data_IF_207870749148
#
_entry.id   IF_207870749148
#
_cell.length_a   1.000
_cell.length_b   1.000
_cell.length_c   1.000
_cell.angle_alpha   90.00
_cell.angle_beta   90.00
_cell.angle_gamma   90.00
#
_symmetry.space_group_name_H-M   'P 1'
#
loop_
_entity.id
_entity.type
_entity.pdbx_description
1 polymer ?
#
# COMPACT_ATOMS: atom_id res chain seq x y z
N UNK A 1 -13.88 -18.72 -4.61
CA UNK A 1 -13.99 -18.36 -3.28
C UNK A 1 -12.94 -16.67 -3.03
N UNK A 2 -12.86 -15.48 -2.44
CA UNK A 2 -12.05 -14.82 -2.34
C UNK A 2 -11.91 -15.23 -0.33
N UNK A 3 -10.91 -15.61 -0.05
CA UNK A 3 -10.54 -15.38 1.64
C UNK A 3 -9.74 -14.14 2.03
N UNK A 4 -10.35 -13.30 3.38
CA UNK A 4 -9.72 -11.65 3.51
C UNK A 4 -9.23 -12.99 4.95
N UNK A 5 -7.78 -12.52 4.97
CA UNK A 5 -7.13 -12.41 6.35
C UNK A 5 -6.55 -10.97 7.03
N UNK A 6 -6.48 -11.18 8.36
CA UNK A 6 -5.83 -9.87 8.96
C UNK A 6 -5.58 -10.50 10.18
N UNK A 7 -4.44 -9.48 10.71
CA UNK A 7 -3.56 -9.98 12.11
C UNK A 7 -2.47 -10.61 11.24
N UNK A 8 -1.96 -9.97 10.07
CA UNK A 8 -0.48 -10.44 9.62
C UNK A 8 -0.22 -9.40 9.55
N UNK A 9 1.22 -8.52 9.48
CA UNK A 9 2.38 -8.06 9.43
C UNK A 9 3.50 -8.54 8.38
N UNK A 10 4.16 -7.41 7.86
CA UNK A 10 5.65 -7.34 7.29
C UNK A 10 6.00 -6.15 7.90
N UNK A 11 7.65 -6.10 8.23
CA UNK A 11 8.01 -5.18 9.16
C UNK A 11 7.50 -4.25 10.26
N UNK A 12 6.66 -5.69 11.31
CA UNK A 12 5.61 -4.87 12.11
C UNK A 12 4.42 -4.27 11.49
N UNK A 13 4.58 -3.46 10.36
CA UNK A 13 3.39 -3.01 9.51
C UNK A 13 2.08 -3.69 9.44
N UNK A 14 0.93 -3.97 10.13
CA UNK A 14 -0.33 -4.36 9.70
C UNK A 14 -0.24 -4.64 8.01
N UNK A 15 -0.71 -5.97 7.04
CA UNK A 15 -1.37 -6.53 6.19
C UNK A 15 -2.56 -6.94 6.07
N UNK A 16 -3.19 -6.87 5.08
CA UNK A 16 -4.81 -7.74 5.03
C UNK A 16 -3.93 -8.41 3.91
N UNK A 17 -4.47 -9.67 3.77
CA UNK A 17 -4.39 -10.79 2.52
C UNK A 17 -5.57 -10.58 1.77
N UNK A 18 -6.12 -10.66 0.93
CA UNK A 18 -6.65 -11.59 -0.07
C UNK A 18 -5.93 -12.92 -1.08
N UNK A 19 -7.29 -13.68 -0.76
CA UNK A 19 -6.63 -14.97 -1.64
C UNK A 19 -8.12 -15.57 -2.28
N UNK A 20 -7.74 -15.90 -3.52
CA UNK A 20 -8.65 -16.45 -4.60
C UNK A 20 -8.57 -17.99 -4.77
N UNK A 21 -7.46 -18.63 -4.36
CA UNK A 21 -6.67 -19.54 -4.99
C UNK A 21 -5.74 -19.68 -6.20
N UNK A 22 -6.17 -18.58 -6.72
CA UNK A 22 -5.34 -18.27 -7.82
C UNK A 22 -3.76 -16.98 -7.47
N UNK A 23 -4.53 -16.24 -7.14
CA UNK A 23 -3.58 -15.15 -6.39
C UNK A 23 -3.53 -15.08 -5.13
N UNK A 24 -2.85 -14.57 -4.49
CA UNK A 24 -2.11 -13.78 -3.29
C UNK A 24 -1.98 -12.51 -3.28
N UNK A 25 -2.67 -11.64 -2.87
CA UNK A 25 -2.46 -10.09 -2.93
C UNK A 25 -2.17 -9.47 -1.62
N UNK A 26 -1.44 -8.79 -1.45
CA UNK A 26 -1.32 -8.23 0.02
C UNK A 26 -1.54 -6.79 0.29
N UNK A 27 -2.06 -5.83 1.24
CA UNK A 27 -2.48 -4.58 1.65
C UNK A 27 -1.95 -4.08 2.18
N UNK A 28 -1.58 -3.26 2.63
CA UNK A 28 -0.67 -2.88 4.29
C UNK A 28 -1.76 -1.18 4.30
N UNK A 29 -3.45 -1.29 4.72
CA UNK A 29 -4.05 0.07 4.55
C UNK A 29 -3.54 1.17 5.87
N UNK A 30 -2.70 0.74 6.49
CA UNK A 30 -1.86 2.18 7.39
C UNK A 30 -0.22 2.34 6.54
N UNK A 31 -0.58 2.14 5.45
CA UNK A 31 1.10 2.67 4.47
C UNK A 31 0.36 3.51 3.19
N UNK A 32 -0.74 4.55 2.97
CA UNK A 32 -1.58 4.74 2.32
C UNK A 32 -2.43 3.39 1.56
N UNK A 33 -2.63 2.63 1.77
CA UNK A 33 -3.67 1.66 0.91
C UNK A 33 -2.18 1.15 0.40
N UNK A 34 -1.43 0.90 0.43
CA UNK A 34 -0.35 0.18 -0.43
C UNK A 34 -0.46 -1.22 -0.96
N UNK A 35 -0.44 -1.89 -2.29
CA UNK A 35 -0.44 -3.15 -2.68
C UNK A 35 1.71 -3.66 -2.65
N UNK A 36 1.49 -4.55 -1.76
CA UNK A 36 2.78 -4.80 -1.04
C UNK A 36 3.06 -6.45 -1.64
N UNK A 37 2.37 -7.10 -2.28
CA UNK A 37 2.58 -7.89 -2.98
C UNK A 37 0.94 -8.79 -4.09
N UNK A 38 1.59 -9.19 -4.82
CA UNK A 38 0.89 -9.80 -6.30
C UNK A 38 1.31 -11.29 -6.67
N UNK A 39 0.89 -12.20 -5.59
CA UNK A 39 1.88 -13.61 -6.15
C UNK A 39 0.61 -14.77 -6.56
N UNK A 40 1.57 -15.62 -8.07
CA UNK A 40 0.53 -16.35 -8.78
C UNK A 40 0.94 -17.68 -8.36
N UNK A 41 -0.20 -18.48 -7.19
CA UNK A 41 0.40 -19.38 -6.07
C UNK A 41 0.68 -20.55 -6.99
N UNK A 42 0.15 -20.88 -8.59
CA UNK A 42 0.30 -22.08 -9.31
C UNK A 42 2.09 -21.82 -9.70
N UNK A 43 2.91 -20.95 -9.93
CA UNK A 43 3.72 -20.87 -10.23
C UNK A 43 4.49 -20.10 -9.47
N UNK A 44 4.05 -19.09 -8.44
CA UNK A 44 5.41 -19.03 -7.44
C UNK A 44 5.51 -17.42 -7.79
N UNK A 45 4.95 -17.27 -8.26
CA UNK A 45 5.59 -16.15 -9.59
C UNK A 45 4.96 -14.40 -8.59
N UNK A 46 5.80 -13.84 -8.29
CA UNK A 46 5.89 -12.45 -7.60
C UNK A 46 5.80 -11.58 -8.76
N UNK A 47 4.73 -11.16 -9.29
CA UNK A 47 4.55 -9.96 -10.25
C UNK A 47 5.19 -8.16 -9.63
N UNK A 48 5.27 -7.93 -7.90
CA UNK A 48 5.48 -6.73 -7.68
C UNK A 48 6.95 -6.67 -7.17
N UNK A 49 7.93 -6.30 -7.89
CA UNK A 49 9.27 -5.67 -6.85
C UNK A 49 9.04 -4.96 -5.70
N UNK A 50 9.83 -5.26 -5.01
CA UNK A 50 10.23 -4.07 -3.26
C UNK A 50 11.74 -4.32 -3.54
N UNK A 51 12.03 -3.06 -2.90
CA UNK A 51 13.67 -2.45 -2.32
C UNK A 51 13.99 -3.31 -0.79
N UNK A 52 14.34 -4.66 -0.89
CA UNK A 52 14.75 -5.69 0.28
C UNK A 52 15.68 -4.61 1.32
N UNK A 53 16.33 -3.06 1.03
CA UNK A 53 17.15 -2.54 2.00
C UNK A 53 15.94 -1.36 2.69
N UNK A 54 15.08 -1.48 2.43
CA UNK A 54 13.83 -0.54 2.86
C UNK A 54 12.76 -1.63 3.90
N UNK A 55 12.26 -0.93 4.87
CA UNK A 55 11.38 -1.77 5.42
C UNK A 55 9.78 -1.11 5.17
N UNK A 56 8.75 -1.76 5.38
CA UNK A 56 7.25 -1.49 4.81
C UNK A 56 6.93 -1.07 6.42
N UNK A 57 7.19 0.34 6.11
CA UNK A 57 6.59 1.25 7.29
C UNK A 57 6.27 2.62 7.01
N UNK A 58 5.30 3.12 7.89
CA UNK A 58 4.83 4.41 7.57
C UNK A 58 5.27 5.57 7.89
N UNK A 59 5.74 6.50 6.80
CA UNK A 59 6.89 7.65 7.06
C UNK A 59 5.77 8.69 7.57
N UNK A 60 6.70 9.68 7.82
CA UNK A 60 5.83 11.08 8.01
C UNK A 60 5.75 11.76 6.81
N UNK A 61 4.94 12.87 7.61
CA UNK A 61 4.01 13.56 6.41
C UNK A 61 4.97 14.56 5.31
N UNK A 62 5.09 14.61 4.05
CA UNK A 62 5.89 15.61 3.84
C UNK A 62 7.82 14.81 3.30
N UNK A 63 7.88 13.33 3.82
CA UNK A 63 9.08 12.40 3.51
C UNK A 63 9.12 12.89 1.90
N UNK A 64 10.23 12.32 1.25
CA UNK A 64 10.51 12.44 0.19
C UNK A 64 10.25 11.55 -0.42
N UNK A 65 9.61 11.24 -1.47
CA UNK A 65 9.50 9.95 -2.20
C UNK A 65 10.61 8.92 -2.56
N UNK A 66 11.72 9.07 -3.61
CA UNK A 66 12.64 8.70 -3.33
C UNK A 66 13.31 7.74 -3.26
N UNK A 67 13.92 8.47 -2.04
CA UNK A 67 15.19 7.77 -1.22
C UNK A 67 14.00 6.52 -0.30
N UNK A 68 12.71 6.60 -0.64
CA UNK A 68 11.69 5.76 0.27
C UNK A 68 10.89 4.98 -0.24
N UNK A 69 11.67 4.80 -1.61
CA UNK A 69 10.54 3.55 -2.99
C UNK A 69 10.72 2.26 -2.30
N UNK A 70 9.66 2.06 -1.75
CA UNK A 70 9.53 0.82 -1.22
C UNK A 70 9.29 -0.35 -2.89
N UNK A 71 9.08 0.10 -3.49
CA UNK A 71 8.02 -0.80 -4.48
C UNK A 71 6.65 -0.81 -4.28
N UNK A 72 6.14 -2.07 -4.58
CA UNK A 72 4.64 -2.09 -4.84
C UNK A 72 3.69 -1.40 -5.82
N UNK A 73 2.56 -1.12 -5.37
CA UNK A 73 1.65 -0.29 -5.71
C UNK A 73 1.06 0.54 -4.69
N UNK A 74 1.57 1.83 -5.06
CA UNK A 74 0.93 3.29 -4.43
C UNK A 74 -0.32 3.93 -5.08
N UNK A 75 -0.95 4.94 -4.31
CA UNK A 75 -1.77 5.76 -4.57
C UNK A 75 -1.40 6.92 -4.74
N UNK A 76 -1.16 7.78 -5.70
CA UNK A 76 -0.55 9.23 -6.19
C UNK A 76 -1.73 9.93 -5.99
N UNK A 77 -2.22 10.74 -4.70
CA UNK A 77 -3.24 11.08 -4.02
C UNK A 77 -2.77 12.42 -3.62
N UNK A 78 -3.03 13.86 -3.66
CA UNK A 78 -3.72 14.11 -5.07
C UNK A 78 -2.86 14.16 -6.28
N UNK A 79 -1.70 13.84 -6.41
CA UNK A 79 -1.33 14.94 -7.76
C UNK A 79 0.41 13.93 -7.63
N UNK A 80 1.42 14.21 -8.89
CA UNK A 80 2.20 13.24 -9.33
C UNK A 80 3.23 14.63 -8.85
N UNK A 81 3.46 15.36 -9.24
CA UNK A 81 4.72 16.50 -9.40
C UNK A 81 4.52 17.67 -8.42
N UNK A 82 5.09 18.39 -7.56
CA UNK A 82 5.10 18.73 -6.25
C UNK A 82 4.38 20.25 -7.07
N UNK A 83 3.56 20.75 -6.33
CA UNK A 83 2.87 21.50 -6.93
C UNK A 83 1.42 22.73 -6.20
N UNK A 84 1.05 24.10 -6.25
CA UNK A 84 0.50 24.34 -5.15
C UNK A 84 -1.22 24.22 -6.25
N UNK A 85 -1.86 23.23 -5.02
CA UNK A 85 -3.80 22.84 -5.28
C UNK A 85 -4.28 23.64 -4.50
N UNK A 86 -5.37 24.41 -5.22
CA UNK A 86 -6.14 25.09 -4.29
C UNK A 86 -5.56 26.20 -3.42
N UNK A 87 -4.30 26.70 -4.02
CA UNK A 87 -3.30 27.61 -2.94
C UNK A 87 -2.85 26.69 -1.51
N UNK A 88 -2.13 25.20 -1.41
CA UNK A 88 -1.48 23.99 -0.69
C UNK A 88 -0.76 23.82 -1.50
N UNK A 89 0.26 24.24 -0.86
CA UNK A 89 1.93 23.41 -1.60
C UNK A 89 1.83 22.04 -1.27
N UNK A 90 1.46 21.05 -2.14
CA UNK A 90 1.28 19.64 -2.22
C UNK A 90 2.25 18.96 -2.75
N UNK A 91 3.15 18.22 -1.78
CA UNK A 91 4.29 17.65 -1.96
C UNK A 91 4.59 16.39 -3.40
N UNK A 92 5.50 16.32 -3.35
CA UNK A 92 6.23 14.77 -4.59
C UNK A 92 5.28 13.53 -4.30
N UNK A 93 4.49 12.88 -5.16
CA UNK A 93 3.44 12.04 -5.31
C UNK A 93 2.40 11.84 -4.15
N UNK A 94 1.90 12.91 -3.63
CA UNK A 94 0.68 13.83 -3.13
C UNK A 94 1.06 13.26 -1.62
N UNK A 95 -0.04 12.89 -0.63
CA UNK A 95 0.08 12.97 0.74
C UNK A 95 -0.01 11.75 1.38
N UNK A 96 -1.19 11.03 0.29
CA UNK A 96 -2.02 9.95 0.84
C UNK A 96 -0.89 8.53 1.46
N UNK A 97 0.68 7.97 0.36
CA UNK A 97 1.48 7.56 0.41
C UNK A 97 1.70 7.47 2.07
N UNK A 98 1.60 8.35 2.43
CA UNK A 98 2.36 8.52 3.75
C UNK A 98 0.87 8.53 5.40
N UNK A 99 -0.14 8.42 4.65
CA UNK A 99 -1.10 8.58 5.78
C UNK A 99 -1.91 7.40 6.03
N UNK A 100 -2.39 6.91 7.10
CA UNK A 100 -2.84 5.68 7.13
C UNK A 100 -4.53 5.60 6.94
N UNK A 101 -5.21 4.73 6.04
CA UNK A 101 -6.27 4.39 5.84
C UNK A 101 -7.06 3.51 7.30
N UNK A 102 -8.52 3.55 7.09
CA UNK A 102 -9.41 2.88 7.64
C UNK A 102 -9.50 1.46 6.90
N UNK A 103 -9.48 0.20 7.52
CA UNK A 103 -9.82 -0.52 7.28
C UNK A 103 -11.09 -1.56 7.08
N UNK A 104 -12.49 -2.08 6.30
CA UNK A 104 -13.13 -2.97 7.03
C UNK A 104 -13.34 -4.03 5.83
N UNK A 105 -13.85 -4.98 6.41
CA UNK A 105 -14.06 -6.16 5.31
C UNK A 105 -15.66 -6.31 5.12
N UNK A 106 -16.27 -5.88 4.33
CA UNK A 106 -17.25 -6.20 4.15
C UNK A 106 -17.50 -7.21 2.93
N UNK A 107 -18.02 -8.46 3.71
CA UNK A 107 -18.27 -10.05 2.54
C UNK A 107 -16.86 -10.10 1.42
N UNK A 108 -16.99 -10.05 0.45
CA UNK A 108 -15.15 -10.63 0.06
C UNK A 108 -14.47 -9.49 -0.43
N UNK A 109 -14.91 -8.28 -0.15
CA UNK A 109 -13.82 -6.76 -0.41
C UNK A 109 -13.48 -6.24 0.93
N UNK A 110 -12.13 -6.09 1.23
CA UNK A 110 -11.43 -4.81 2.22
C UNK A 110 -11.91 -3.69 1.08
N UNK A 111 -12.26 -3.20 2.32
CA UNK A 111 -13.05 -1.41 1.72
C UNK A 111 -11.70 -0.91 2.64
N UNK A 112 -11.25 -0.14 2.52
CA UNK A 112 -10.34 1.43 2.54
C UNK A 112 -10.92 2.63 2.94
N UNK A 113 -10.61 3.82 3.69
CA UNK A 113 -11.74 4.87 3.76
C UNK A 113 -10.53 5.92 4.88
N UNK A 114 -10.43 7.15 4.73
CA UNK A 114 -9.60 7.87 5.81
C UNK A 114 -10.34 9.42 4.92
#
# INVERSE_FOLDING_TARGET
>A
MVTITEGLAVDDTPIVRLDNGVLQVDVAPTVGGKIVNVLHKATGHQFLWHNARLKLERLSPGSEYDPNFYGGIDELLPNDIPEPLNGVASPDHGELWTLPLAAAITGHTLVMSG
#
